data_IF_644928019499
#
_entry.id   IF_644928019499
#
_cell.length_a   1.000
_cell.length_b   1.000
_cell.length_c   1.000
_cell.angle_alpha   90.00
_cell.angle_beta   90.00
_cell.angle_gamma   90.00
#
_symmetry.space_group_name_H-M   'P 1'
#
loop_
_entity.id
_entity.type
_entity.pdbx_description
1 polymer ?
#
# COMPACT_ATOMS: atom_id res chain seq x y z
N UNK A 1 -16.18 0.71 -7.53
CA UNK A 1 -16.08 1.50 -8.96
C UNK A 1 -15.14 1.22 -9.40
N UNK A 2 -14.38 1.36 -8.55
CA UNK A 2 -12.70 1.25 -8.58
C UNK A 2 -11.88 0.40 -7.72
N UNK A 3 -10.89 -0.22 -8.05
CA UNK A 3 -10.24 -1.15 -7.27
C UNK A 3 -8.67 -0.47 -7.03
N UNK A 4 -7.90 -0.90 -6.30
CA UNK A 4 -6.56 -0.11 -5.99
C UNK A 4 -5.45 -1.83 -5.46
N UNK A 5 -4.61 -0.95 -5.77
CA UNK A 5 -3.19 -1.84 -5.63
C UNK A 5 -2.07 -1.27 -4.45
N UNK A 6 -1.61 -1.74 -3.38
CA UNK A 6 -0.91 -0.82 -2.60
C UNK A 6 0.37 -1.37 -2.86
N UNK A 7 1.28 -0.11 -2.91
CA UNK A 7 2.63 -0.79 -3.36
C UNK A 7 4.05 0.29 -2.63
N UNK A 8 4.48 -1.04 -1.66
CA UNK A 8 5.84 -0.74 -0.69
C UNK A 8 7.02 -0.22 -1.52
N UNK A 9 7.19 -1.12 -2.95
CA UNK A 9 7.96 -1.52 -3.53
C UNK A 9 8.53 0.14 -4.10
N UNK A 10 9.32 1.00 -4.12
CA UNK A 10 9.36 2.10 -4.69
C UNK A 10 10.27 2.86 -4.22
N UNK A 11 10.93 4.00 -5.02
CA UNK A 11 12.30 4.55 -4.74
C UNK A 11 11.92 5.50 -3.74
N UNK A 12 12.12 5.47 -2.59
CA UNK A 12 11.72 6.77 -1.43
C UNK A 12 12.58 8.00 -1.35
N UNK A 13 14.10 8.16 -2.08
CA UNK A 13 14.77 8.81 -1.96
C UNK A 13 14.22 9.62 -3.71
N UNK A 14 13.99 10.63 -3.02
CA UNK A 14 13.82 12.22 -3.65
C UNK A 14 12.00 11.92 -4.06
N UNK A 15 11.24 10.87 -3.86
CA UNK A 15 9.74 11.07 -4.40
C UNK A 15 9.17 12.16 -3.89
N UNK A 16 9.28 12.83 -2.49
CA UNK A 16 8.39 13.96 -2.10
C UNK A 16 9.11 15.07 -2.52
N UNK A 17 9.98 15.59 -3.11
CA UNK A 17 10.45 16.19 -3.93
C UNK A 17 10.01 16.37 -5.55
N UNK A 18 9.70 14.78 -6.09
CA UNK A 18 9.45 14.96 -7.18
C UNK A 18 7.74 15.22 -7.13
N UNK A 19 7.24 15.14 -6.26
CA UNK A 19 5.49 15.53 -6.30
C UNK A 19 5.81 16.84 -5.55
N UNK A 20 6.53 17.78 -5.44
CA UNK A 20 6.69 19.23 -4.82
C UNK A 20 6.26 19.37 -3.22
N UNK A 21 6.68 18.10 -2.91
CA UNK A 21 6.75 18.09 -0.91
C UNK A 21 8.10 18.63 -0.71
N UNK A 22 8.21 19.01 0.81
CA UNK A 22 9.43 18.83 1.41
C UNK A 22 9.94 17.81 1.74
N UNK A 23 11.30 17.29 1.41
CA UNK A 23 11.84 16.18 2.14
C UNK A 23 11.89 15.67 3.79
N UNK A 24 12.04 17.02 4.13
CA UNK A 24 12.00 17.17 5.78
C UNK A 24 11.15 16.98 6.49
N UNK A 25 10.16 16.91 6.45
CA UNK A 25 8.38 17.07 6.75
C UNK A 25 7.95 15.83 6.25
N UNK A 26 8.15 15.23 5.12
CA UNK A 26 6.93 14.13 4.69
C UNK A 26 7.81 13.08 4.53
N UNK A 27 7.29 11.95 4.82
CA UNK A 27 8.07 10.88 5.02
C UNK A 27 7.37 10.25 3.69
N UNK A 28 7.91 9.52 2.85
CA UNK A 28 7.45 8.39 1.86
C UNK A 28 6.77 7.18 2.59
N UNK A 29 5.49 6.66 2.36
CA UNK A 29 5.11 5.94 2.63
C UNK A 29 4.67 4.52 1.83
N UNK A 30 3.33 4.93 1.44
CA UNK A 30 3.11 4.04 0.18
C UNK A 30 2.65 5.22 -1.14
N UNK A 31 2.86 3.98 -2.15
CA UNK A 31 2.13 4.08 -3.60
C UNK A 31 0.76 3.38 -3.93
N UNK A 32 -0.37 4.38 -4.07
CA UNK A 32 -1.90 3.35 -4.27
C UNK A 32 -2.30 3.38 -5.63
N UNK A 33 -2.15 2.59 -6.52
CA UNK A 33 -2.71 2.42 -7.62
C UNK A 33 -3.64 2.99 -7.39
N UNK A 34 -4.94 3.32 -8.39
CA UNK A 34 -6.46 3.65 -8.29
C UNK A 34 -6.81 3.44 -9.93
N UNK A 35 -7.60 2.66 -10.23
CA UNK A 35 -8.61 2.31 -11.62
C UNK A 35 -9.63 2.06 -11.46
N UNK A 36 -10.14 1.05 -12.60
CA UNK A 36 -11.01 0.49 -12.98
C UNK A 36 -10.68 -1.28 -13.29
N UNK A 37 -10.14 -1.72 -12.80
CA UNK A 37 -10.13 -3.55 -12.94
C UNK A 37 -10.28 -3.71 -14.07
N UNK A 38 -9.11 -4.39 -14.91
CA UNK A 38 -9.70 -5.14 -16.13
C UNK A 38 -9.83 -6.38 -16.05
N UNK A 39 -9.63 -6.95 -15.10
CA UNK A 39 -9.51 -8.06 -14.60
C UNK A 39 -9.50 -8.91 -13.07
N UNK A 40 -10.31 -9.67 -12.69
CA UNK A 40 -9.97 -10.26 -11.23
C UNK A 40 -8.91 -10.35 -10.56
N UNK A 41 -8.54 -9.79 -9.47
CA UNK A 41 -7.58 -10.36 -8.47
C UNK A 41 -7.29 -11.54 -8.12
N UNK A 42 -5.72 -12.36 -7.48
CA UNK A 42 -5.35 -13.03 -7.52
C UNK A 42 -6.41 -13.54 -5.73
N UNK A 43 -7.44 -14.68 -5.09
CA UNK A 43 -7.36 -15.17 -4.39
C UNK A 43 -5.90 -15.16 -3.13
N UNK A 44 -6.29 -14.86 -2.04
CA UNK A 44 -5.11 -14.54 -0.85
C UNK A 44 -5.79 -15.19 0.16
N UNK A 45 -4.69 -16.10 1.02
CA UNK A 45 -5.22 -16.65 2.10
C UNK A 45 -4.65 -15.99 3.13
N UNK A 46 -5.97 -15.94 4.68
CA UNK A 46 -5.16 -15.22 5.66
C UNK A 46 -4.85 -16.65 7.00
N UNK A 47 -4.20 -16.38 7.83
CA UNK A 47 -4.34 -16.86 8.95
C UNK A 47 -5.73 -17.43 9.55
N UNK A 48 -5.83 -18.90 10.67
CA UNK A 48 -7.02 -18.30 11.47
C UNK A 48 -6.42 -17.56 12.95
N UNK A 49 -7.74 -17.04 12.95
CA UNK A 49 -8.04 -16.21 13.93
C UNK A 49 -7.18 -16.57 15.29
N UNK A 50 -7.12 -17.74 15.81
CA UNK A 50 -6.63 -18.28 16.60
C UNK A 50 -5.17 -18.51 17.16
N UNK A 51 -4.38 -18.31 15.82
CA UNK A 51 -3.14 -17.96 15.57
C UNK A 51 -2.46 -16.54 16.03
N UNK A 52 -3.10 -15.56 15.96
CA UNK A 52 -2.90 -14.73 15.89
C UNK A 52 -3.67 -13.46 16.99
N UNK A 53 -4.42 -14.14 18.03
CA UNK A 53 -4.86 -13.22 18.72
C UNK A 53 -5.02 -14.04 20.17
N UNK A 54 -4.43 -13.51 21.08
CA UNK A 54 -4.77 -14.05 23.03
C UNK A 54 -5.98 -13.40 23.43
N UNK A 55 -6.28 -14.00 24.13
CA UNK A 55 -7.58 -13.47 25.46
C UNK A 55 -6.91 -13.33 26.28
N UNK A 56 -6.81 -12.36 27.07
CA UNK A 56 -6.30 -12.16 28.65
C UNK A 56 -7.73 -11.69 29.29
#
# INVERSE_FOLDING_TARGET
GYDTNPIGGFIEEGLAESVGLDPNRYVPMMVIAMGKAMESGYHSLRLPVDTITTWK
#
